data_IF_489555799890
#
_entry.id   IF_489555799890
#
_cell.length_a   1.000
_cell.length_b   1.000
_cell.length_c   1.000
_cell.angle_alpha   90.00
_cell.angle_beta   90.00
_cell.angle_gamma   90.00
#
_symmetry.space_group_name_H-M   'P 1'
#
loop_
_entity.id
_entity.type
_entity.pdbx_description
1 polymer ?
2 non-polymer ?
3 non-polymer ?
4 non-polymer ?
5 water ?
#
# COMPACT_ATOMS: atom_id res chain seq x y z
N UNK A 22 5.16 -28.61 -1.58
CA UNK A 22 4.66 -27.66 -0.58
C UNK A 22 4.24 -26.32 -1.20
N UNK A 23 4.25 -26.26 -2.54
CA UNK A 23 3.90 -25.04 -3.26
C UNK A 23 2.56 -25.10 -4.02
N UNK A 24 2.28 -26.22 -4.68
CA UNK A 24 0.93 -26.47 -5.16
C UNK A 24 0.09 -26.79 -3.93
N UNK A 25 0.76 -27.27 -2.88
CA UNK A 25 0.09 -27.56 -1.62
C UNK A 25 -0.46 -26.27 -1.02
N UNK A 26 0.36 -25.23 -1.04
CA UNK A 26 -0.07 -23.91 -0.58
C UNK A 26 -1.18 -23.37 -1.48
N UNK A 27 -1.00 -23.51 -2.80
CA UNK A 27 -2.01 -23.07 -3.75
C UNK A 27 -3.31 -23.85 -3.62
N UNK A 28 -3.17 -25.16 -3.44
CA UNK A 28 -4.31 -26.07 -3.21
C UNK A 28 -5.16 -25.61 -2.03
N UNK A 29 -4.50 -25.39 -0.89
CA UNK A 29 -5.18 -24.95 0.32
C UNK A 29 -5.82 -23.58 0.15
N UNK A 30 -5.10 -22.68 -0.53
CA UNK A 30 -5.60 -21.33 -0.71
C UNK A 30 -6.85 -21.35 -1.57
N UNK A 31 -6.78 -22.08 -2.68
CA UNK A 31 -7.91 -22.11 -3.63
C UNK A 31 -9.13 -22.80 -3.04
N UNK A 32 -8.90 -23.86 -2.26
CA UNK A 32 -10.01 -24.59 -1.63
C UNK A 32 -10.61 -23.82 -0.45
N UNK A 33 -9.83 -22.95 0.17
CA UNK A 33 -10.30 -22.28 1.40
C UNK A 33 -11.53 -21.40 1.24
N UNK A 34 -12.30 -21.28 2.33
CA UNK A 34 -13.42 -20.35 2.41
C UNK A 34 -12.85 -18.96 2.68
N UNK A 35 -13.41 -17.94 2.05
CA UNK A 35 -12.94 -16.58 2.26
C UNK A 35 -13.95 -15.83 3.11
N UNK A 36 -13.61 -15.58 4.38
CA UNK A 36 -14.50 -14.85 5.29
C UNK A 36 -14.75 -13.41 4.81
N UNK A 37 -15.79 -12.77 5.34
CA UNK A 37 -16.14 -11.42 4.92
C UNK A 37 -15.11 -10.38 5.39
N UNK A 38 -15.16 -9.22 4.72
CA UNK A 38 -14.31 -8.09 5.04
C UNK A 38 -14.48 -7.68 6.50
N UNK A 39 -15.73 -7.62 6.96
CA UNK A 39 -16.04 -7.28 8.34
C UNK A 39 -15.41 -8.26 9.31
N UNK A 40 -15.62 -9.55 9.08
CA UNK A 40 -15.04 -10.58 9.92
C UNK A 40 -13.51 -10.45 10.02
N UNK A 41 -12.87 -10.13 8.89
CA UNK A 41 -11.41 -10.11 8.81
C UNK A 41 -10.86 -8.79 9.29
N UNK A 42 -11.74 -7.81 9.50
CA UNK A 42 -11.39 -6.50 10.05
C UNK A 42 -10.52 -5.66 9.12
N UNK A 43 -10.48 -6.04 7.83
CA UNK A 43 -9.62 -5.31 6.88
C UNK A 43 -10.20 -3.94 6.51
N UNK A 44 -11.42 -3.68 6.96
CA UNK A 44 -12.07 -2.39 6.78
C UNK A 44 -11.58 -1.34 7.79
N UNK A 45 -10.89 -1.79 8.82
CA UNK A 45 -10.46 -0.91 9.91
C UNK A 45 -9.09 -0.28 9.65
N UNK A 46 -8.99 1.04 9.75
CA UNK A 46 -7.69 1.68 9.64
C UNK A 46 -6.68 1.16 10.67
N UNK A 47 -7.18 0.61 11.78
CA UNK A 47 -6.32 0.13 12.86
C UNK A 47 -5.91 -1.33 12.73
N UNK A 48 -6.22 -1.92 11.59
CA UNK A 48 -5.89 -3.32 11.30
C UNK A 48 -4.44 -3.64 11.56
N UNK A 49 -4.19 -4.85 12.07
CA UNK A 49 -2.84 -5.32 12.27
C UNK A 49 -2.77 -6.78 11.80
N UNK A 50 -1.57 -7.26 11.49
CA UNK A 50 -1.43 -8.58 10.88
C UNK A 50 -0.59 -9.55 11.71
N UNK A 51 -0.16 -9.11 12.89
CA UNK A 51 0.75 -9.89 13.74
C UNK A 51 0.21 -11.28 14.10
N UNK A 52 -1.10 -11.40 14.24
CA UNK A 52 -1.67 -12.68 14.64
C UNK A 52 -2.07 -13.58 13.45
N UNK A 53 -1.78 -13.13 12.22
CA UNK A 53 -2.21 -13.85 11.02
C UNK A 53 -1.09 -14.68 10.43
N UNK A 54 -1.44 -15.86 9.93
CA UNK A 54 -0.51 -16.70 9.17
C UNK A 54 -0.43 -16.17 7.75
N UNK A 55 0.54 -16.65 6.98
CA UNK A 55 0.66 -16.25 5.58
C UNK A 55 -0.62 -16.58 4.82
N UNK A 56 -1.14 -17.78 5.03
CA UNK A 56 -2.36 -18.22 4.38
C UNK A 56 -3.50 -17.25 4.65
N UNK A 57 -3.62 -16.81 5.90
CA UNK A 57 -4.66 -15.83 6.26
C UNK A 57 -4.47 -14.47 5.58
N UNK A 58 -3.23 -14.04 5.39
CA UNK A 58 -3.03 -12.76 4.68
C UNK A 58 -3.44 -12.92 3.21
N UNK A 59 -3.13 -14.07 2.62
CA UNK A 59 -3.59 -14.40 1.27
C UNK A 59 -5.10 -14.34 1.17
N UNK A 60 -5.78 -14.86 2.19
CA UNK A 60 -7.25 -14.85 2.23
C UNK A 60 -7.79 -13.44 2.34
N UNK A 61 -7.16 -12.61 3.17
CA UNK A 61 -7.55 -11.21 3.27
C UNK A 61 -7.33 -10.52 1.95
N UNK A 62 -6.26 -10.88 1.25
CA UNK A 62 -5.97 -10.26 -0.04
C UNK A 62 -7.03 -10.63 -1.09
N UNK A 63 -7.47 -11.89 -1.12
CA UNK A 63 -8.60 -12.27 -1.97
C UNK A 63 -9.81 -11.41 -1.65
N UNK A 64 -10.11 -11.26 -0.37
CA UNK A 64 -11.28 -10.49 0.03
C UNK A 64 -11.21 -9.02 -0.42
N UNK A 65 -10.01 -8.45 -0.44
CA UNK A 65 -9.87 -7.06 -0.91
C UNK A 65 -10.22 -6.96 -2.39
N UNK A 66 -9.73 -7.90 -3.19
CA UNK A 66 -10.06 -7.93 -4.60
C UNK A 66 -11.56 -8.11 -4.82
N UNK A 67 -12.17 -9.05 -4.13
CA UNK A 67 -13.58 -9.35 -4.41
C UNK A 67 -14.52 -8.27 -3.94
N UNK A 68 -14.21 -7.64 -2.80
CA UNK A 68 -15.07 -6.61 -2.26
C UNK A 68 -14.91 -5.25 -2.93
N UNK A 69 -13.84 -5.07 -3.68
CA UNK A 69 -13.73 -3.91 -4.55
C UNK A 69 -14.33 -4.23 -5.92
N UNK A 70 -14.96 -5.40 -6.04
CA UNK A 70 -15.68 -5.84 -7.23
C UNK A 70 -14.77 -6.10 -8.42
N UNK A 71 -13.48 -6.28 -8.15
CA UNK A 71 -12.47 -6.49 -9.18
C UNK A 71 -12.52 -7.88 -9.79
N UNK A 72 -12.82 -8.89 -8.98
CA UNK A 72 -12.97 -10.26 -9.49
C UNK A 72 -14.12 -10.31 -10.51
N UNK A 73 -15.23 -9.67 -10.16
CA UNK A 73 -16.40 -9.59 -11.03
C UNK A 73 -16.14 -8.76 -12.31
N UNK A 74 -15.80 -7.49 -12.13
CA UNK A 74 -15.71 -6.54 -13.24
C UNK A 74 -14.64 -6.86 -14.29
N UNK A 75 -13.71 -7.73 -13.94
CA UNK A 75 -12.56 -8.04 -14.80
C UNK A 75 -12.35 -9.54 -14.92
N UNK A 76 -13.38 -10.28 -14.56
CA UNK A 76 -13.48 -11.70 -14.88
C UNK A 76 -12.30 -12.56 -14.44
N UNK A 77 -11.78 -12.35 -13.24
CA UNK A 77 -10.64 -13.14 -12.79
C UNK A 77 -11.09 -14.52 -12.37
N UNK A 78 -10.39 -15.55 -12.82
CA UNK A 78 -10.63 -16.89 -12.34
C UNK A 78 -9.95 -17.05 -10.99
N UNK A 79 -10.63 -17.74 -10.09
CA UNK A 79 -10.19 -17.92 -8.71
C UNK A 79 -8.77 -18.43 -8.61
N UNK A 80 -8.46 -19.47 -9.38
CA UNK A 80 -7.15 -20.10 -9.26
C UNK A 80 -6.02 -19.20 -9.76
N UNK A 81 -6.33 -18.31 -10.70
CA UNK A 81 -5.34 -17.35 -11.18
C UNK A 81 -5.01 -16.29 -10.11
N UNK A 82 -6.04 -15.68 -9.53
CA UNK A 82 -5.86 -14.71 -8.44
C UNK A 82 -5.05 -15.33 -7.31
N UNK A 83 -5.43 -16.52 -6.90
CA UNK A 83 -4.71 -17.25 -5.86
C UNK A 83 -3.23 -17.44 -6.21
N UNK A 84 -2.98 -17.93 -7.42
CA UNK A 84 -1.60 -18.11 -7.88
C UNK A 84 -0.84 -16.76 -7.90
N UNK A 85 -1.50 -15.71 -8.38
CA UNK A 85 -0.89 -14.39 -8.46
C UNK A 85 -0.55 -13.87 -7.05
N UNK A 86 -1.49 -13.99 -6.12
CA UNK A 86 -1.23 -13.56 -4.74
C UNK A 86 -0.03 -14.31 -4.16
N UNK A 87 0.04 -15.61 -4.41
CA UNK A 87 1.14 -16.43 -3.90
C UNK A 87 2.49 -16.12 -4.55
N UNK A 88 2.48 -15.83 -5.85
CA UNK A 88 3.68 -15.33 -6.53
C UNK A 88 4.17 -14.00 -5.95
N UNK A 89 3.26 -13.06 -5.73
CA UNK A 89 3.63 -11.78 -5.16
C UNK A 89 4.27 -12.00 -3.78
N UNK A 90 3.58 -12.78 -2.95
CA UNK A 90 4.07 -13.06 -1.59
C UNK A 90 5.47 -13.66 -1.64
N UNK A 91 5.65 -14.60 -2.55
CA UNK A 91 6.91 -15.32 -2.66
C UNK A 91 8.07 -14.43 -3.10
N UNK A 92 7.78 -13.35 -3.81
CA UNK A 92 8.85 -12.51 -4.32
C UNK A 92 9.22 -11.34 -3.39
N UNK A 93 8.75 -11.40 -2.15
CA UNK A 93 9.30 -10.56 -1.09
C UNK A 93 10.29 -11.40 -0.30
N UNK A 94 11.26 -10.77 0.35
CA UNK A 94 12.24 -11.52 1.11
C UNK A 94 11.92 -11.52 2.59
N UNK A 95 11.73 -12.72 3.13
CA UNK A 95 11.37 -12.90 4.54
C UNK A 95 12.46 -12.41 5.49
N UNK A 96 13.72 -12.53 5.08
CA UNK A 96 14.85 -12.14 5.92
C UNK A 96 15.06 -10.63 6.02
N UNK A 97 14.27 -9.85 5.29
CA UNK A 97 14.34 -8.42 5.41
C UNK A 97 13.28 -7.99 6.43
N UNK A 98 13.70 -7.30 7.49
CA UNK A 98 12.87 -7.06 8.67
C UNK A 98 11.57 -6.28 8.44
N UNK A 99 11.65 -5.24 7.63
CA UNK A 99 10.48 -4.39 7.41
C UNK A 99 9.97 -4.46 5.98
N UNK A 100 10.86 -4.32 5.02
CA UNK A 100 10.46 -4.36 3.59
C UNK A 100 10.23 -5.80 3.10
N UNK A 101 9.11 -6.38 3.51
CA UNK A 101 8.78 -7.77 3.21
C UNK A 101 7.31 -7.88 2.86
N UNK A 102 6.83 -9.10 2.68
CA UNK A 102 5.44 -9.29 2.30
C UNK A 102 4.43 -8.60 3.22
N UNK A 103 4.68 -8.65 4.53
CA UNK A 103 3.71 -8.11 5.49
C UNK A 103 3.54 -6.60 5.34
N UNK A 104 4.61 -5.93 4.94
CA UNK A 104 4.56 -4.51 4.70
C UNK A 104 3.69 -4.19 3.47
N UNK A 105 3.93 -4.92 2.37
CA UNK A 105 3.13 -4.81 1.15
C UNK A 105 1.68 -5.14 1.42
N UNK A 106 1.47 -6.24 2.15
CA UNK A 106 0.13 -6.61 2.59
C UNK A 106 -0.57 -5.51 3.40
N UNK A 107 0.14 -4.92 4.37
CA UNK A 107 -0.39 -3.78 5.14
C UNK A 107 -0.66 -2.53 4.33
N UNK A 108 0.22 -2.25 3.37
CA UNK A 108 0.02 -1.11 2.46
C UNK A 108 -1.27 -1.30 1.67
N UNK A 109 -1.47 -2.50 1.13
CA UNK A 109 -2.72 -2.83 0.42
C UNK A 109 -3.95 -2.76 1.33
N UNK A 110 -3.81 -3.22 2.58
CA UNK A 110 -4.94 -3.19 3.49
C UNK A 110 -5.39 -1.77 3.73
N UNK A 111 -4.41 -0.87 3.91
CA UNK A 111 -4.71 0.54 4.07
C UNK A 111 -5.37 1.15 2.82
N UNK A 112 -4.91 0.75 1.63
CA UNK A 112 -5.55 1.20 0.38
C UNK A 112 -7.01 0.78 0.41
N UNK A 113 -7.25 -0.47 0.77
CA UNK A 113 -8.62 -0.98 0.89
C UNK A 113 -9.45 -0.17 1.88
N UNK A 114 -8.94 0.03 3.09
CA UNK A 114 -9.64 0.84 4.10
C UNK A 114 -9.91 2.29 3.65
N UNK A 115 -8.94 2.91 2.97
CA UNK A 115 -9.14 4.27 2.46
C UNK A 115 -10.21 4.28 1.35
N UNK A 116 -10.24 3.21 0.55
CA UNK A 116 -11.24 3.10 -0.50
C UNK A 116 -12.63 2.88 0.11
N UNK A 117 -12.73 1.96 1.06
CA UNK A 117 -14.00 1.64 1.70
C UNK A 117 -14.38 2.64 2.82
N UNK A 118 -13.90 2.40 4.02
CA UNK A 118 -14.18 3.26 5.17
C UNK A 118 -13.85 4.74 4.91
N UNK A 119 -12.77 4.98 4.17
CA UNK A 119 -12.39 6.35 3.85
C UNK A 119 -13.14 6.93 2.67
N UNK A 120 -13.92 6.08 2.00
CA UNK A 120 -14.78 6.51 0.89
C UNK A 120 -14.05 7.15 -0.31
N UNK A 121 -12.81 6.74 -0.55
CA UNK A 121 -12.09 7.21 -1.73
C UNK A 121 -12.61 6.48 -2.99
N UNK A 122 -13.16 5.28 -2.79
CA UNK A 122 -13.62 4.42 -3.89
C UNK A 122 -14.53 5.14 -4.91
N UNK A 123 -15.47 5.93 -4.42
CA UNK A 123 -16.45 6.57 -5.28
C UNK A 123 -15.81 7.66 -6.14
N UNK A 124 -14.63 8.10 -5.75
CA UNK A 124 -13.95 9.16 -6.47
C UNK A 124 -13.08 8.65 -7.60
N UNK A 125 -13.01 7.32 -7.76
CA UNK A 125 -12.08 6.74 -8.74
C UNK A 125 -12.78 5.80 -9.69
N UNK A 126 -12.17 5.56 -10.85
CA UNK A 126 -12.72 4.60 -11.79
C UNK A 126 -12.33 3.21 -11.36
N UNK A 127 -12.98 2.20 -11.94
CA UNK A 127 -12.66 0.82 -11.64
C UNK A 127 -11.22 0.47 -12.01
N UNK A 128 -10.73 0.98 -13.13
CA UNK A 128 -9.37 0.69 -13.58
C UNK A 128 -8.36 1.29 -12.62
N UNK A 129 -8.65 2.48 -12.12
CA UNK A 129 -7.76 3.13 -11.15
C UNK A 129 -7.64 2.30 -9.88
N UNK A 130 -8.77 1.81 -9.39
CA UNK A 130 -8.86 1.01 -8.16
C UNK A 130 -8.12 -0.32 -8.29
N UNK A 131 -8.33 -0.98 -9.41
CA UNK A 131 -7.60 -2.18 -9.78
C UNK A 131 -6.09 -1.95 -9.76
N UNK A 132 -5.65 -0.84 -10.35
CA UNK A 132 -4.22 -0.56 -10.45
C UNK A 132 -3.56 -0.26 -9.10
N UNK A 133 -4.25 0.53 -8.27
CA UNK A 133 -3.75 0.88 -6.94
C UNK A 133 -3.59 -0.32 -6.03
N UNK A 134 -4.55 -1.26 -6.11
CA UNK A 134 -4.51 -2.45 -5.25
C UNK A 134 -3.33 -3.30 -5.66
N UNK A 135 -3.16 -3.51 -6.96
CA UNK A 135 -2.02 -4.27 -7.48
C UNK A 135 -0.69 -3.57 -7.14
N UNK A 136 -0.64 -2.26 -7.37
CA UNK A 136 0.55 -1.46 -7.08
C UNK A 136 0.90 -1.48 -5.59
N UNK A 137 -0.10 -1.32 -4.73
CA UNK A 137 0.14 -1.38 -3.29
C UNK A 137 0.77 -2.70 -2.89
N UNK A 138 0.22 -3.81 -3.40
CA UNK A 138 0.77 -5.14 -3.13
C UNK A 138 2.16 -5.36 -3.70
N UNK A 139 2.43 -4.71 -4.84
CA UNK A 139 3.65 -4.97 -5.61
C UNK A 139 4.75 -3.95 -5.36
N UNK A 140 4.46 -2.86 -4.67
CA UNK A 140 5.28 -1.65 -4.73
C UNK A 140 6.70 -1.79 -4.18
N UNK A 141 6.95 -2.85 -3.40
CA UNK A 141 8.29 -3.07 -2.86
C UNK A 141 8.89 -4.42 -3.24
N UNK A 142 8.36 -5.07 -4.29
CA UNK A 142 8.76 -6.43 -4.65
C UNK A 142 10.28 -6.61 -4.72
N UNK A 143 10.76 -7.70 -4.11
CA UNK A 143 12.17 -8.10 -4.19
C UNK A 143 13.09 -7.12 -3.46
N UNK A 144 12.52 -6.27 -2.61
CA UNK A 144 13.31 -5.34 -1.79
C UNK A 144 14.31 -6.12 -0.93
N UNK A 145 15.53 -5.62 -0.80
CA UNK A 145 16.56 -6.31 -0.03
C UNK A 145 16.94 -5.60 1.26
N UNK A 146 16.26 -4.51 1.59
CA UNK A 146 16.57 -3.73 2.77
C UNK A 146 17.24 -2.41 2.43
N UNK A 147 16.94 -1.36 3.18
CA UNK A 147 17.44 -0.02 2.86
C UNK A 147 18.97 0.04 2.81
N UNK A 148 19.63 -0.79 3.61
CA UNK A 148 21.08 -0.84 3.64
C UNK A 148 21.69 -1.82 2.66
N UNK A 149 21.04 -2.97 2.53
CA UNK A 149 21.56 -4.08 1.75
C UNK A 149 21.39 -3.85 0.25
N UNK A 150 21.47 -2.59 -0.17
CA UNK A 150 21.28 -2.23 -1.58
C UNK A 150 22.61 -1.93 -2.27
N UNK A 161 22.30 5.18 -9.03
CA UNK A 161 21.70 5.59 -7.76
C UNK A 161 22.08 7.02 -7.37
N UNK A 162 23.33 7.40 -7.63
CA UNK A 162 23.75 8.79 -7.55
C UNK A 162 22.94 9.64 -8.52
N UNK A 163 22.39 8.99 -9.55
CA UNK A 163 21.56 9.65 -10.54
C UNK A 163 20.23 10.16 -9.96
N UNK A 164 19.73 9.48 -8.92
CA UNK A 164 18.42 9.77 -8.33
C UNK A 164 17.27 9.62 -9.35
N UNK A 165 17.19 8.47 -10.02
CA UNK A 165 16.14 8.28 -11.02
C UNK A 165 15.18 7.17 -10.64
N UNK A 166 14.99 6.96 -9.33
CA UNK A 166 14.04 5.99 -8.79
C UNK A 166 14.34 4.56 -9.22
N UNK A 167 15.62 4.21 -9.22
CA UNK A 167 16.10 2.90 -9.68
C UNK A 167 15.35 1.75 -9.03
N UNK A 168 15.19 1.84 -7.71
CA UNK A 168 14.58 0.79 -6.91
C UNK A 168 13.13 0.60 -7.30
N UNK A 169 12.42 1.70 -7.44
CA UNK A 169 11.01 1.64 -7.82
C UNK A 169 10.82 1.08 -9.24
N UNK A 170 11.79 1.33 -10.14
CA UNK A 170 11.73 0.76 -11.48
C UNK A 170 11.87 -0.75 -11.37
N UNK A 171 12.76 -1.21 -10.50
CA UNK A 171 12.94 -2.63 -10.29
C UNK A 171 11.68 -3.29 -9.68
N UNK A 172 11.03 -2.61 -8.73
CA UNK A 172 9.79 -3.14 -8.17
C UNK A 172 8.70 -3.29 -9.24
N UNK A 173 8.55 -2.27 -10.09
CA UNK A 173 7.57 -2.35 -11.17
C UNK A 173 7.90 -3.47 -12.15
N UNK A 174 9.16 -3.55 -12.51
CA UNK A 174 9.62 -4.61 -13.39
C UNK A 174 9.22 -5.99 -12.84
N UNK A 175 9.44 -6.21 -11.54
CA UNK A 175 9.04 -7.45 -10.86
C UNK A 175 7.54 -7.68 -10.93
N UNK A 176 6.78 -6.61 -10.65
CA UNK A 176 5.33 -6.63 -10.75
C UNK A 176 4.89 -7.09 -12.14
N UNK A 177 5.44 -6.45 -13.19
CA UNK A 177 5.10 -6.77 -14.59
C UNK A 177 5.38 -8.24 -14.90
N UNK A 178 6.55 -8.71 -14.47
CA UNK A 178 6.96 -10.11 -14.68
C UNK A 178 5.95 -11.10 -14.10
N UNK A 179 5.52 -10.85 -12.87
CA UNK A 179 4.54 -11.70 -12.23
C UNK A 179 3.20 -11.63 -12.94
N UNK A 180 2.78 -10.42 -13.30
CA UNK A 180 1.56 -10.24 -14.07
C UNK A 180 1.55 -10.98 -15.42
N UNK A 181 2.73 -11.27 -15.96
CA UNK A 181 2.85 -11.92 -17.29
C UNK A 181 3.18 -13.41 -17.20
N UNK A 182 3.33 -13.93 -15.99
CA UNK A 182 3.71 -15.33 -15.78
C UNK A 182 2.54 -16.25 -16.08
N UNK A 183 2.82 -17.43 -16.65
CA UNK A 183 1.75 -18.37 -16.95
C UNK A 183 0.95 -18.74 -15.68
N UNK A 184 -0.37 -18.65 -15.78
CA UNK A 184 -1.23 -19.01 -14.67
C UNK A 184 -1.51 -17.85 -13.71
N UNK A 185 -0.80 -16.74 -13.89
CA UNK A 185 -0.87 -15.61 -12.96
C UNK A 185 -1.51 -14.35 -13.53
N UNK A 186 -2.03 -14.44 -14.75
CA UNK A 186 -2.46 -13.24 -15.47
C UNK A 186 -3.82 -12.72 -15.08
N UNK A 187 -3.88 -12.06 -13.92
CA UNK A 187 -5.15 -11.53 -13.42
C UNK A 187 -5.69 -10.40 -14.27
N UNK A 188 -4.88 -9.84 -15.17
CA UNK A 188 -5.38 -8.79 -16.06
C UNK A 188 -5.76 -9.30 -17.46
N UNK A 189 -5.69 -10.62 -17.65
CA UNK A 189 -6.00 -11.21 -18.96
C UNK A 189 -7.41 -10.87 -19.45
N UNK A 190 -8.31 -10.60 -18.50
CA UNK A 190 -9.68 -10.28 -18.86
C UNK A 190 -9.91 -8.88 -19.40
N UNK A 191 -8.91 -8.00 -19.29
CA UNK A 191 -9.07 -6.64 -19.77
C UNK A 191 -8.80 -6.58 -21.27
N UNK A 192 -9.38 -5.59 -21.94
CA UNK A 192 -9.05 -5.32 -23.34
C UNK A 192 -7.64 -4.76 -23.42
N UNK A 193 -7.08 -4.72 -24.62
CA UNK A 193 -5.73 -4.22 -24.82
C UNK A 193 -5.61 -2.76 -24.34
N UNK A 194 -6.61 -1.94 -24.65
CA UNK A 194 -6.63 -0.55 -24.21
C UNK A 194 -6.75 -0.44 -22.68
N UNK A 195 -7.61 -1.27 -22.11
CA UNK A 195 -7.75 -1.37 -20.66
C UNK A 195 -6.40 -1.63 -20.01
N UNK A 196 -5.72 -2.64 -20.55
CA UNK A 196 -4.48 -3.18 -20.02
C UNK A 196 -3.36 -2.15 -20.04
N UNK A 197 -3.25 -1.43 -21.15
CA UNK A 197 -2.25 -0.38 -21.26
C UNK A 197 -2.47 0.76 -20.25
N UNK A 198 -3.72 1.21 -20.10
CA UNK A 198 -3.97 2.29 -19.17
C UNK A 198 -3.72 1.82 -17.72
N UNK A 199 -4.14 0.60 -17.37
CA UNK A 199 -3.90 0.10 -16.01
C UNK A 199 -2.41 -0.10 -15.70
N UNK A 200 -1.67 -0.70 -16.64
CA UNK A 200 -0.21 -0.75 -16.54
C UNK A 200 0.41 0.60 -16.29
N UNK A 201 -0.04 1.63 -17.01
CA UNK A 201 0.51 2.97 -16.81
C UNK A 201 0.26 3.48 -15.39
N UNK A 202 -0.99 3.34 -14.92
CA UNK A 202 -1.35 3.74 -13.57
C UNK A 202 -0.54 2.96 -12.52
N UNK A 203 -0.44 1.65 -12.72
CA UNK A 203 0.34 0.80 -11.80
C UNK A 203 1.78 1.31 -11.69
N UNK A 204 2.40 1.57 -12.84
CA UNK A 204 3.79 2.04 -12.87
C UNK A 204 3.97 3.43 -12.22
N UNK A 205 3.11 4.39 -12.55
CA UNK A 205 3.12 5.68 -11.87
C UNK A 205 2.97 5.51 -10.35
N UNK A 206 2.08 4.62 -9.96
CA UNK A 206 1.78 4.42 -8.54
C UNK A 206 3.00 3.86 -7.79
N UNK A 207 3.66 2.88 -8.38
CA UNK A 207 4.85 2.30 -7.77
C UNK A 207 6.01 3.30 -7.75
N UNK A 208 6.18 4.03 -8.86
CA UNK A 208 7.20 5.07 -8.95
C UNK A 208 6.97 6.13 -7.88
N UNK A 209 5.71 6.48 -7.66
CA UNK A 209 5.33 7.45 -6.63
C UNK A 209 5.85 7.11 -5.23
N UNK A 210 6.08 5.83 -4.96
CA UNK A 210 6.49 5.40 -3.61
C UNK A 210 7.97 5.70 -3.32
N UNK A 211 8.65 6.31 -4.29
CA UNK A 211 10.01 6.82 -4.11
C UNK A 211 9.91 8.09 -3.30
N UNK A 212 10.50 8.08 -2.11
CA UNK A 212 10.42 9.20 -1.19
C UNK A 212 10.82 10.53 -1.85
N UNK A 213 11.90 10.48 -2.63
CA UNK A 213 12.37 11.63 -3.41
C UNK A 213 11.26 12.24 -4.26
N UNK A 214 10.49 11.38 -4.95
CA UNK A 214 9.39 11.86 -5.79
C UNK A 214 8.26 12.45 -4.96
N UNK A 215 7.91 11.79 -3.85
CA UNK A 215 6.88 12.30 -2.97
C UNK A 215 7.22 13.73 -2.47
N UNK A 216 8.47 13.91 -2.06
CA UNK A 216 8.93 15.19 -1.55
C UNK A 216 8.92 16.28 -2.64
N UNK A 217 9.23 15.90 -3.88
CA UNK A 217 9.18 16.83 -5.01
C UNK A 217 7.77 17.32 -5.31
N UNK A 218 6.81 16.41 -5.27
CA UNK A 218 5.48 16.70 -5.79
C UNK A 218 4.48 17.15 -4.72
N UNK A 219 4.89 16.99 -3.46
CA UNK A 219 4.14 17.39 -2.27
C UNK A 219 3.58 18.79 -2.30
N UNK A 220 4.49 19.76 -2.49
CA UNK A 220 4.17 21.17 -2.43
C UNK A 220 2.98 21.50 -3.30
N UNK A 221 2.98 20.98 -4.52
CA UNK A 221 1.88 21.20 -5.46
C UNK A 221 0.54 20.74 -4.86
N UNK A 222 0.53 19.54 -4.27
CA UNK A 222 -0.69 18.97 -3.68
C UNK A 222 -1.18 19.82 -2.50
N UNK A 223 -0.26 20.16 -1.60
CA UNK A 223 -0.57 20.99 -0.44
C UNK A 223 -1.06 22.38 -0.88
N UNK A 224 -0.31 22.99 -1.78
CA UNK A 224 -0.63 24.31 -2.34
C UNK A 224 -2.04 24.36 -2.94
N UNK A 225 -2.41 23.32 -3.68
CA UNK A 225 -3.72 23.25 -4.31
C UNK A 225 -4.85 23.17 -3.28
N UNK A 226 -4.67 22.34 -2.26
CA UNK A 226 -5.69 22.20 -1.22
C UNK A 226 -5.78 23.47 -0.41
N UNK A 227 -4.63 24.07 -0.14
CA UNK A 227 -4.53 25.33 0.59
C UNK A 227 -5.42 26.43 -0.02
N UNK A 228 -5.46 26.49 -1.35
CA UNK A 228 -6.20 27.53 -2.07
C UNK A 228 -7.60 27.06 -2.47
N UNK A 229 -8.03 25.91 -1.94
CA UNK A 229 -9.28 25.30 -2.35
C UNK A 229 -9.42 25.10 -3.85
N UNK A 230 -8.29 24.91 -4.52
CA UNK A 230 -8.27 24.71 -5.98
C UNK A 230 -8.14 23.24 -6.37
N UNK A 231 -8.17 22.33 -5.40
CA UNK A 231 -8.00 20.91 -5.71
C UNK A 231 -9.21 20.32 -6.45
N UNK A 232 -8.91 19.64 -7.55
CA UNK A 232 -9.94 19.16 -8.45
C UNK A 232 -9.57 17.80 -9.06
N UNK A 233 -10.37 16.78 -8.77
CA UNK A 233 -10.07 15.42 -9.23
C UNK A 233 -10.43 15.20 -10.69
N UNK A 234 -11.24 16.10 -11.24
CA UNK A 234 -11.65 16.01 -12.63
C UNK A 234 -10.50 16.32 -13.58
N UNK A 235 -9.55 17.14 -13.11
CA UNK A 235 -8.36 17.38 -13.91
C UNK A 235 -7.53 16.11 -13.87
N UNK A 236 -7.21 15.57 -15.06
CA UNK A 236 -6.33 14.41 -15.14
C UNK A 236 -5.04 14.58 -14.34
N UNK A 237 -4.40 15.74 -14.44
CA UNK A 237 -3.11 15.94 -13.78
C UNK A 237 -3.19 15.89 -12.26
N UNK A 238 -4.27 16.44 -11.71
CA UNK A 238 -4.44 16.46 -10.27
C UNK A 238 -4.89 15.08 -9.78
N UNK A 239 -5.64 14.38 -10.62
CA UNK A 239 -6.05 13.01 -10.34
C UNK A 239 -4.81 12.15 -10.16
N UNK A 240 -3.92 12.22 -11.14
CA UNK A 240 -2.67 11.50 -11.07
C UNK A 240 -1.85 11.88 -9.83
N UNK A 241 -1.86 13.17 -9.47
CA UNK A 241 -1.08 13.66 -8.34
C UNK A 241 -1.62 13.04 -7.06
N UNK A 242 -2.95 12.95 -7.00
CA UNK A 242 -3.64 12.37 -5.85
C UNK A 242 -3.33 10.88 -5.69
N UNK A 243 -3.33 10.12 -6.78
CA UNK A 243 -3.02 8.69 -6.73
C UNK A 243 -1.63 8.50 -6.16
N UNK A 244 -0.71 9.38 -6.54
CA UNK A 244 0.66 9.34 -6.05
C UNK A 244 0.68 9.55 -4.54
N UNK A 245 -0.06 10.56 -4.08
CA UNK A 245 -0.09 10.90 -2.66
C UNK A 245 -0.75 9.79 -1.84
N UNK A 246 -1.83 9.24 -2.37
CA UNK A 246 -2.53 8.12 -1.75
C UNK A 246 -1.58 6.95 -1.56
N UNK A 247 -0.77 6.64 -2.58
CA UNK A 247 0.18 5.53 -2.47
C UNK A 247 1.11 5.74 -1.27
N UNK A 248 1.63 6.95 -1.14
CA UNK A 248 2.58 7.25 -0.07
C UNK A 248 1.91 7.15 1.29
N UNK A 249 0.68 7.64 1.38
CA UNK A 249 -0.12 7.58 2.61
C UNK A 249 -0.30 6.15 3.08
N UNK A 250 -0.60 5.26 2.14
CA UNK A 250 -0.73 3.84 2.47
C UNK A 250 0.62 3.21 2.82
N UNK A 251 1.66 3.58 2.06
CA UNK A 251 3.03 3.10 2.26
C UNK A 251 3.54 3.41 3.67
N UNK A 252 3.17 4.58 4.19
CA UNK A 252 3.65 5.03 5.49
C UNK A 252 2.68 4.70 6.60
N UNK A 253 1.59 4.00 6.27
CA UNK A 253 0.45 3.87 7.18
C UNK A 253 0.74 3.26 8.57
N UNK A 254 1.87 2.57 8.71
CA UNK A 254 2.28 2.04 10.02
C UNK A 254 2.38 3.14 11.07
N UNK A 255 2.74 4.34 10.62
CA UNK A 255 2.89 5.48 11.50
C UNK A 255 1.54 5.95 12.08
N UNK A 256 0.45 5.40 11.56
CA UNK A 256 -0.88 5.80 12.01
C UNK A 256 -1.49 4.78 12.98
N UNK A 257 -0.84 3.64 13.14
CA UNK A 257 -1.42 2.52 13.88
C UNK A 257 -1.53 2.75 15.39
N UNK A 258 -2.44 2.04 16.06
CA UNK A 258 -2.51 2.06 17.54
C UNK A 258 -1.13 1.89 18.17
N UNK A 259 -0.89 2.63 19.25
CA UNK A 259 0.43 2.67 19.90
C UNK A 259 1.18 1.33 20.08
N UNK A 260 0.52 0.29 20.61
CA UNK A 260 1.20 -1.02 20.70
C UNK A 260 1.65 -1.54 19.33
N UNK A 261 0.86 -1.29 18.29
CA UNK A 261 1.24 -1.72 16.93
C UNK A 261 2.39 -0.89 16.36
N UNK A 262 2.27 0.43 16.39
CA UNK A 262 3.36 1.30 15.91
C UNK A 262 4.72 1.03 16.58
N UNK A 263 4.70 0.81 17.89
CA UNK A 263 5.95 0.47 18.61
C UNK A 263 6.58 -0.77 18.03
N UNK A 264 5.75 -1.77 17.74
CA UNK A 264 6.23 -3.02 17.14
C UNK A 264 6.79 -2.82 15.73
N UNK A 265 6.09 -2.06 14.90
CA UNK A 265 6.58 -1.80 13.55
C UNK A 265 7.83 -0.92 13.59
N UNK A 266 7.86 0.06 14.48
CA UNK A 266 9.07 0.87 14.64
C UNK A 266 10.28 -0.01 15.01
N UNK A 267 10.03 -1.05 15.79
CA UNK A 267 11.03 -2.05 16.13
C UNK A 267 11.61 -2.73 14.87
N UNK A 268 10.74 -3.10 13.94
CA UNK A 268 11.15 -3.69 12.66
C UNK A 268 11.95 -2.69 11.80
N UNK A 269 11.45 -1.47 11.69
CA UNK A 269 12.13 -0.43 10.93
C UNK A 269 13.53 -0.23 11.48
N UNK A 270 13.62 -0.12 12.81
CA UNK A 270 14.90 0.01 13.50
C UNK A 270 15.86 -1.14 13.17
N UNK A 271 15.41 -2.40 13.19
CA UNK A 271 16.38 -3.46 12.91
C UNK A 271 16.81 -3.49 11.44
N UNK A 272 15.93 -3.08 10.53
CA UNK A 272 16.33 -3.01 9.14
C UNK A 272 17.35 -1.89 8.94
N UNK A 273 17.09 -0.73 9.56
CA UNK A 273 17.93 0.46 9.40
C UNK A 273 19.35 0.26 9.97
N UNK A 274 19.41 -0.34 11.16
CA UNK A 274 20.68 -0.50 11.85
C UNK A 274 21.03 -2.00 11.95
N UNK A 275 20.77 -2.74 10.86
CA UNK A 275 20.89 -4.21 10.86
C UNK A 275 22.23 -4.74 11.32
N UNK A 298 17.21 4.60 21.92
CA UNK A 298 17.01 5.78 22.75
C UNK A 298 17.02 7.09 21.95
N UNK A 299 17.70 7.07 20.80
CA UNK A 299 17.61 8.19 19.88
C UNK A 299 16.40 7.99 18.95
N UNK A 300 15.78 6.82 19.07
CA UNK A 300 14.63 6.48 18.22
C UNK A 300 13.38 7.34 18.46
N UNK A 301 13.03 7.66 19.73
CA UNK A 301 11.83 8.49 19.85
C UNK A 301 11.90 9.85 19.12
N UNK A 302 13.00 10.57 19.26
CA UNK A 302 13.11 11.88 18.62
C UNK A 302 13.15 11.72 17.10
N UNK A 303 13.77 10.64 16.63
CA UNK A 303 13.78 10.34 15.21
C UNK A 303 12.36 10.19 14.69
N UNK A 304 11.53 9.44 15.43
CA UNK A 304 10.15 9.20 15.03
C UNK A 304 9.34 10.49 15.01
N UNK A 305 9.58 11.36 15.99
CA UNK A 305 8.90 12.67 15.99
C UNK A 305 9.31 13.51 14.78
N UNK A 306 10.60 13.50 14.43
CA UNK A 306 11.09 14.25 13.27
C UNK A 306 10.48 13.73 11.99
N UNK A 307 10.40 12.40 11.88
CA UNK A 307 9.81 11.74 10.72
C UNK A 307 8.34 12.09 10.59
N UNK A 308 7.61 12.05 11.70
CA UNK A 308 6.20 12.37 11.66
C UNK A 308 5.97 13.81 11.20
N UNK A 309 6.78 14.74 11.72
CA UNK A 309 6.68 16.16 11.38
C UNK A 309 7.10 16.46 9.96
N UNK A 310 8.28 16.00 9.57
CA UNK A 310 8.82 16.31 8.26
C UNK A 310 8.03 15.69 7.10
N UNK A 311 7.51 14.49 7.31
CA UNK A 311 6.99 13.70 6.19
C UNK A 311 5.51 13.31 6.31
N UNK A 312 5.08 12.94 7.51
CA UNK A 312 3.77 12.32 7.68
C UNK A 312 2.58 13.24 7.92
N UNK A 313 2.68 14.12 8.92
CA UNK A 313 1.51 14.89 9.37
C UNK A 313 0.79 15.66 8.26
N UNK A 314 1.57 16.38 7.44
CA UNK A 314 0.98 17.18 6.36
C UNK A 314 0.24 16.35 5.32
N UNK A 315 0.79 15.18 5.00
CA UNK A 315 0.14 14.25 4.08
C UNK A 315 -1.23 13.81 4.60
N UNK A 316 -1.28 13.33 5.85
CA UNK A 316 -2.54 12.82 6.37
C UNK A 316 -3.54 13.96 6.57
N UNK A 317 -3.04 15.17 6.85
CA UNK A 317 -3.90 16.34 6.91
C UNK A 317 -4.51 16.61 5.53
N UNK A 318 -3.66 16.63 4.50
CA UNK A 318 -4.14 16.79 3.12
C UNK A 318 -5.19 15.74 2.73
N UNK A 319 -4.91 14.48 3.05
CA UNK A 319 -5.84 13.39 2.73
C UNK A 319 -7.21 13.60 3.37
N UNK A 320 -7.24 14.13 4.60
CA UNK A 320 -8.51 14.28 5.30
C UNK A 320 -9.33 15.45 4.73
N UNK A 321 -8.63 16.45 4.21
CA UNK A 321 -9.28 17.53 3.45
C UNK A 321 -10.00 16.94 2.24
N UNK A 322 -9.33 16.07 1.49
CA UNK A 322 -9.92 15.43 0.33
C UNK A 322 -11.07 14.51 0.74
N UNK A 323 -10.86 13.71 1.78
CA UNK A 323 -11.95 12.90 2.31
C UNK A 323 -11.97 12.85 3.82
N UNK A 324 -13.01 13.46 4.38
CA UNK A 324 -13.24 13.55 5.81
C UNK A 324 -13.08 12.22 6.51
N UNK A 325 -13.54 11.15 5.87
CA UNK A 325 -13.56 9.84 6.49
C UNK A 325 -12.19 9.18 6.61
N UNK A 326 -11.16 9.82 6.06
CA UNK A 326 -9.79 9.37 6.21
C UNK A 326 -9.15 9.95 7.46
N UNK A 327 -9.95 10.69 8.22
CA UNK A 327 -9.51 11.25 9.50
C UNK A 327 -8.80 10.29 10.46
N UNK A 328 -9.27 9.03 10.57
CA UNK A 328 -8.60 8.15 11.53
C UNK A 328 -7.11 7.96 11.28
N UNK A 329 -6.65 8.10 10.03
CA UNK A 329 -5.22 8.02 9.74
C UNK A 329 -4.50 9.22 10.34
N UNK A 330 -5.08 10.40 10.14
CA UNK A 330 -4.52 11.62 10.70
C UNK A 330 -4.49 11.56 12.23
N UNK A 331 -5.61 11.14 12.81
CA UNK A 331 -5.74 11.03 14.25
C UNK A 331 -4.71 10.05 14.82
N UNK A 332 -4.60 8.89 14.19
CA UNK A 332 -3.68 7.87 14.65
C UNK A 332 -2.24 8.37 14.60
N UNK A 333 -1.91 9.12 13.56
CA UNK A 333 -0.58 9.67 13.41
C UNK A 333 -0.30 10.69 14.52
N UNK A 334 -1.31 11.48 14.88
CA UNK A 334 -1.15 12.48 15.94
C UNK A 334 -0.90 11.82 17.28
N UNK A 335 -1.72 10.82 17.60
CA UNK A 335 -1.59 10.10 18.87
C UNK A 335 -0.20 9.49 19.00
N UNK A 336 0.30 8.94 17.89
CA UNK A 336 1.66 8.43 17.87
C UNK A 336 2.73 9.51 18.08
N UNK A 337 2.51 10.70 17.54
CA UNK A 337 3.48 11.79 17.77
C UNK A 337 3.57 12.11 19.26
N UNK A 338 2.41 12.23 19.91
CA UNK A 338 2.32 12.47 21.35
C UNK A 338 3.11 11.41 22.13
N UNK A 339 2.90 10.14 21.80
CA UNK A 339 3.56 9.03 22.49
C UNK A 339 5.09 9.03 22.31
N UNK A 340 5.56 9.22 21.09
CA UNK A 340 7.00 9.23 20.86
C UNK A 340 7.66 10.45 21.51
N UNK A 341 6.95 11.58 21.49
CA UNK A 341 7.47 12.84 22.06
C UNK A 341 7.61 12.71 23.58
N UNK A 342 6.61 12.11 24.23
CA UNK A 342 6.69 11.86 25.67
C UNK A 342 7.93 11.03 25.99
N UNK A 343 8.17 9.98 25.22
CA UNK A 343 9.37 9.17 25.40
C UNK A 343 10.66 9.94 25.16
N UNK A 344 10.65 10.89 24.23
CA UNK A 344 11.85 11.67 23.90
C UNK A 344 12.48 12.40 25.11
N UNK A 345 11.80 12.40 26.26
CA UNK A 345 12.42 12.82 27.53
C UNK A 345 12.71 11.63 28.47
X LIG B 1 16.05 8.35 7.14
X LIG B 1 17.22 8.02 6.26
X LIG B 1 18.32 7.47 7.02
X LIG B 1 19.33 6.65 6.41
X LIG B 1 18.71 8.32 8.12
X LIG B 1 17.55 8.64 9.02
X LIG B 1 16.35 9.10 8.36
X LIG B 1 14.86 9.65 8.98
X LIG B 1 14.95 10.84 9.84
X LIG B 1 13.94 9.93 7.90
X LIG B 1 14.22 8.33 9.97
X LIG B 1 13.07 7.63 9.54
X LIG B 1 14.86 7.96 11.16
X LIG B 1 14.35 6.92 11.94
X LIG B 1 13.20 6.22 11.50
X LIG B 1 12.65 5.17 12.24
X LIG B 1 13.31 4.53 13.31
X LIG B 1 12.40 3.62 14.16
X LIG B 1 12.57 6.60 10.30
X LIG B 1 11.33 5.89 9.81
X LIG B 1 11.18 5.62 8.51
X LIG B 1 10.37 5.57 10.70
X LIG B 1 9.23 4.95 10.31
X LIG B 1 8.27 4.63 11.28
X LIG B 1 9.04 4.66 8.96
X LIG B 1 7.39 3.79 8.41
X LIG B 1 10.06 5.01 8.03
X LIG B 1 9.98 4.75 6.51
X LIG B 1 10.83 3.65 5.83
X LIG B 1 11.25 3.85 4.40
X LIG B 1 10.60 4.97 3.61
X LIG B 1 10.38 4.76 2.14
X LIG B 1 9.58 5.84 1.36
X LIG B 1 8.11 6.00 1.65
X LIG B 1 7.15 6.21 0.49
X LIG C 1 6.92 0.44 0.97
X LIG D 1 9.56 1.32 -1.49
#
# INVERSE_FOLDING_TARGET
>A
MGSSHHHHHHSSGLVPRGSHMEETRELQSLAAAVVPSAQTLKITDFSFSDFELSDLETALCTIRMFTDLNLVQNFQMKHEVLCRWILSVKKNYRKNVAYHNWRHAFNTAQCMFAALKAGKIQNKLTDLEILALLIAALSHDLDHRGVNNSYIQRSEHPLAQLYCHSIMEHHHFDQCLMILNSPGNQILSGLSIEEYKTTLKIIKQAILATDLALYIKRRGEFFELIRKNQFNLEDPHQKELFLAMLMTACDLSAITKPWPIQQRIAELVATEFFDQGDRERKELNIEPTDLMNREKKNKIPSMQVGFIDAICLQLYEALTHVSEDCFPLLDGCRKNRQKWQALAEQQ
>B hetero
1 5BB CAU CAS NBG CAC CAT CAV NBH SBI OAE OAF CAZ CAJ CAH CAI CBA OAY CAL CAB CBD CBE NAW NAX CBF OAD CBC BR CBB CAR CAQ CAP CAO CAN CAM CAK CAA
>C hetero
1 ZN ZN
>D hetero
1 MG MG
#
